data_IF_493098643990
#
_entry.id   IF_493098643990
#
_cell.length_a   1.000
_cell.length_b   1.000
_cell.length_c   1.000
_cell.angle_alpha   90.00
_cell.angle_beta   90.00
_cell.angle_gamma   90.00
#
_symmetry.space_group_name_H-M   'P 1'
#
loop_
_entity.id
_entity.type
_entity.pdbx_description
1 polymer ?
#
# COMPACT_ATOMS: atom_id res chain seq x y z
N UNK A 1 18.82 -0.91 26.59
CA UNK A 1 18.76 -0.93 25.19
C UNK A 1 17.84 0.25 24.50
N UNK A 2 17.86 1.39 25.51
CA UNK A 2 17.30 2.65 24.40
C UNK A 2 17.86 3.65 23.98
N UNK A 3 18.64 3.06 23.36
CA UNK A 3 19.98 4.48 22.62
C UNK A 3 19.85 3.87 21.37
N UNK A 4 19.61 2.57 20.89
CA UNK A 4 19.88 2.13 19.65
C UNK A 4 18.65 2.76 18.29
N UNK A 5 17.32 3.80 19.03
CA UNK A 5 16.20 4.27 18.34
C UNK A 5 16.23 5.48 18.17
N UNK A 6 17.59 5.99 18.18
CA UNK A 6 17.38 7.47 18.23
C UNK A 6 18.98 7.90 17.23
N UNK A 7 19.57 7.28 17.31
CA UNK A 7 21.19 7.33 15.94
C UNK A 7 20.91 7.08 14.67
N UNK A 8 19.57 5.61 14.27
CA UNK A 8 19.34 5.96 13.13
C UNK A 8 18.23 6.38 12.13
N UNK A 9 17.58 7.27 13.05
CA UNK A 9 16.51 8.05 12.23
C UNK A 9 17.12 9.06 11.24
N UNK A 10 18.24 9.44 11.49
CA UNK A 10 18.60 10.62 10.30
C UNK A 10 18.91 10.11 9.48
N UNK A 11 19.12 8.93 9.06
CA UNK A 11 19.86 7.96 8.48
C UNK A 11 18.93 7.22 7.03
N UNK A 12 17.34 7.08 7.91
CA UNK A 12 16.29 7.58 7.60
C UNK A 12 15.76 8.21 6.01
N UNK A 13 15.56 9.30 7.40
CA UNK A 13 15.49 10.51 6.68
C UNK A 13 16.19 10.79 5.26
N UNK A 14 17.39 10.63 4.91
CA UNK A 14 18.05 10.92 4.03
C UNK A 14 17.91 10.40 2.47
N UNK A 15 17.78 8.86 3.34
CA UNK A 15 17.24 7.99 2.40
C UNK A 15 15.67 8.13 1.62
N UNK A 16 14.53 8.05 2.59
CA UNK A 16 13.83 8.66 2.22
C UNK A 16 13.07 9.79 1.55
N UNK A 17 13.87 10.71 1.62
CA UNK A 17 13.86 12.25 1.00
C UNK A 17 14.42 12.07 -0.79
N UNK A 18 15.20 10.80 -1.04
CA UNK A 18 15.97 11.31 -2.07
C UNK A 18 15.02 10.19 -3.23
N UNK A 19 14.40 9.29 -2.80
CA UNK A 19 13.42 8.79 -3.24
C UNK A 19 11.84 9.29 -3.86
N UNK A 20 11.01 9.70 -3.03
CA UNK A 20 9.98 10.55 -3.09
C UNK A 20 9.97 12.00 -3.36
N UNK A 21 10.87 12.78 -4.11
CA UNK A 21 10.96 14.06 -4.24
C UNK A 21 10.78 14.62 -5.42
N UNK A 22 9.83 14.01 -6.65
CA UNK A 22 9.76 13.72 -8.19
C UNK A 22 7.96 13.99 -8.04
N UNK A 23 7.81 14.89 -8.74
CA UNK A 23 7.28 16.05 -7.79
C UNK A 23 5.26 16.40 -7.17
N UNK A 24 5.55 16.14 -6.06
CA UNK A 24 4.12 17.01 -4.97
C UNK A 24 4.07 17.89 -4.46
N UNK A 25 4.84 18.77 -4.80
CA UNK A 25 4.99 19.95 -4.80
C UNK A 25 4.23 21.30 -5.14
N UNK A 26 3.32 20.71 -5.97
CA UNK A 26 2.12 21.79 -6.82
C UNK A 26 0.68 21.59 -5.71
N UNK A 27 0.97 21.24 -4.44
CA UNK A 27 -0.13 21.44 -3.85
C UNK A 27 -0.46 21.67 -2.12
N UNK A 28 0.53 21.91 -1.77
CA UNK A 28 1.12 21.97 -0.59
C UNK A 28 1.03 23.63 -0.22
N UNK A 29 -0.24 24.08 0.58
CA UNK A 29 -0.34 25.34 1.19
C UNK A 29 0.77 25.71 1.95
N UNK A 30 1.85 24.91 2.51
CA UNK A 30 2.86 25.17 3.71
C UNK A 30 3.51 23.98 3.62
N UNK A 31 4.68 24.30 2.99
CA UNK A 31 6.15 23.56 2.63
C UNK A 31 6.58 22.54 3.72
N UNK A 32 6.77 23.72 4.84
CA UNK A 32 7.19 22.96 6.08
C UNK A 32 5.95 22.10 6.47
N UNK A 33 4.79 22.79 6.63
CA UNK A 33 4.15 21.92 7.38
C UNK A 33 3.85 20.10 6.40
N UNK A 34 3.81 20.05 4.97
CA UNK A 34 4.04 19.23 4.47
C UNK A 34 4.74 18.13 5.27
N UNK A 35 6.31 19.16 4.71
CA UNK A 35 7.73 18.31 5.48
C UNK A 35 7.67 17.57 6.57
N UNK A 36 7.19 18.01 7.66
CA UNK A 36 6.61 17.91 9.17
C UNK A 36 5.80 16.08 9.06
N UNK A 37 4.40 16.79 7.98
CA UNK A 37 3.72 15.52 8.19
C UNK A 37 4.46 14.49 7.80
N UNK A 38 4.60 14.77 6.03
CA UNK A 38 5.14 13.29 5.53
C UNK A 38 6.54 12.76 6.35
N UNK A 39 7.16 13.11 6.84
CA UNK A 39 8.31 12.34 7.63
C UNK A 39 7.45 11.67 9.01
N UNK A 40 6.57 12.16 9.68
CA UNK A 40 6.09 11.22 10.97
C UNK A 40 5.02 10.40 10.35
N UNK A 41 4.52 10.78 9.22
CA UNK A 41 3.46 9.33 9.08
C UNK A 41 4.16 8.86 8.11
N UNK A 42 5.54 8.75 7.39
CA UNK A 42 6.59 8.00 6.60
C UNK A 42 6.90 6.95 7.85
N UNK A 43 7.70 7.58 9.13
CA UNK A 43 8.23 7.17 10.05
C UNK A 43 7.37 6.10 10.65
N UNK A 44 6.06 6.52 11.22
CA UNK A 44 5.24 5.62 11.87
C UNK A 44 4.68 4.60 10.71
N UNK A 45 4.68 4.81 9.38
CA UNK A 45 4.23 3.52 8.02
C UNK A 45 5.38 2.91 8.45
N UNK A 46 6.43 3.00 8.21
CA UNK A 46 8.01 2.21 8.38
C UNK A 46 8.17 1.40 9.59
N UNK A 47 7.31 2.29 11.05
CA UNK A 47 8.01 1.20 12.10
C UNK A 47 7.08 0.50 12.19
N UNK A 48 5.31 0.79 12.05
CA UNK A 48 3.75 0.17 12.10
C UNK A 48 4.27 -1.19 11.18
N UNK A 49 5.02 -1.35 9.96
CA UNK A 49 5.18 -2.11 9.13
C UNK A 49 5.92 -3.69 9.60
N UNK A 50 6.87 -3.02 10.63
CA UNK A 50 7.60 -4.19 11.42
C UNK A 50 7.42 -4.30 12.59
N UNK A 51 6.53 -3.67 13.52
CA UNK A 51 6.36 -3.47 15.00
C UNK A 51 5.24 -2.54 15.09
N UNK A 52 3.50 -3.08 14.57
CA UNK A 52 2.69 -2.08 14.91
C UNK A 52 2.71 -1.48 16.53
N UNK A 53 2.53 -2.30 17.54
CA UNK A 53 2.53 -1.82 18.62
C UNK A 53 3.70 -0.51 19.16
N UNK A 54 4.83 -0.68 18.24
CA UNK A 54 5.69 0.36 18.93
C UNK A 54 5.35 1.54 18.22
N UNK A 55 5.67 1.30 17.08
CA UNK A 55 4.90 2.47 16.22
C UNK A 55 3.68 3.20 16.70
N UNK A 56 2.72 2.62 17.23
CA UNK A 56 1.57 3.07 17.86
C UNK A 56 2.05 4.21 19.12
N UNK A 57 2.41 3.23 20.46
CA UNK A 57 3.07 3.93 21.66
C UNK A 57 3.94 4.79 20.89
N UNK A 58 4.40 5.31 20.43
CA UNK A 58 5.57 6.65 19.62
C UNK A 58 5.16 7.40 18.82
N UNK A 59 3.74 7.61 18.45
CA UNK A 59 3.67 8.42 17.20
C UNK A 59 1.60 8.58 17.61
N UNK A 60 1.06 8.05 18.71
CA UNK A 60 -0.20 8.12 19.07
C UNK A 60 -0.91 8.57 20.32
N UNK A 61 -1.73 9.35 20.32
CA UNK A 61 -2.33 9.45 22.04
C UNK A 61 -3.14 7.77 22.44
N UNK A 62 -3.22 8.03 23.41
CA UNK A 62 -4.56 6.65 24.33
C UNK A 62 -5.39 7.06 23.65
N UNK A 63 -6.17 8.00 23.21
CA UNK A 63 -7.44 8.05 22.76
C UNK A 63 -7.25 7.04 21.10
N UNK A 64 -6.31 7.36 20.62
CA UNK A 64 -6.31 6.87 18.82
C UNK A 64 -5.74 5.75 19.12
N UNK A 65 -5.22 4.99 20.43
CA UNK A 65 -4.60 3.55 20.40
C UNK A 65 -5.85 3.16 20.78
N UNK A 66 -7.28 3.80 21.30
CA UNK A 66 -8.25 2.44 21.53
C UNK A 66 -8.82 2.58 20.34
N UNK A 67 -8.94 3.72 19.45
CA UNK A 67 -9.54 3.37 18.22
C UNK A 67 -8.66 2.51 17.41
N UNK A 68 -7.24 2.76 17.37
CA UNK A 68 -6.97 1.64 16.68
C UNK A 68 -6.96 0.00 16.91
N UNK A 69 -6.96 -0.41 18.20
CA UNK A 69 -7.66 -1.66 18.92
C UNK A 69 -9.66 -1.88 18.44
N UNK A 70 -10.12 -1.22 18.96
CA UNK A 70 -11.43 -1.19 18.01
C UNK A 70 -11.75 -1.63 16.79
N UNK A 71 -11.06 -0.69 15.55
CA UNK A 71 -10.83 -1.12 14.34
C UNK A 71 -10.12 -2.52 13.98
N UNK A 72 -8.75 -2.81 14.73
CA UNK A 72 -8.35 -4.26 14.50
C UNK A 72 -9.20 -5.12 15.14
N UNK A 73 -9.96 -4.83 15.84
CA UNK A 73 -11.16 -6.07 16.50
C UNK A 73 -12.01 -6.45 15.41
N UNK A 74 -12.39 -5.33 14.74
CA UNK A 74 -13.64 -5.50 13.53
C UNK A 74 -12.89 -5.49 12.42
N UNK A 75 -11.71 -5.92 11.80
CA UNK A 75 -10.92 -5.95 10.22
C UNK A 75 -10.13 -7.14 10.59
N UNK A 76 -9.68 -7.82 11.50
CA UNK A 76 -8.76 -8.56 11.49
C UNK A 76 -9.62 -9.79 12.49
N UNK A 77 -9.11 -10.80 12.03
CA UNK A 77 -9.45 -12.49 12.25
C UNK A 77 -9.12 -12.49 13.92
N UNK A 78 -9.21 -12.86 14.69
CA UNK A 78 -8.89 -13.31 16.23
C UNK A 78 -7.09 -14.40 16.26
N UNK A 79 -8.29 -14.82 14.99
CA UNK A 79 -7.06 -16.62 14.78
C UNK A 79 -5.91 -16.28 14.02
N UNK A 80 -5.81 -15.42 13.14
CA UNK A 80 -4.89 -15.23 12.11
C UNK A 80 -3.04 -15.46 12.85
N UNK A 81 -3.28 -14.73 14.31
CA UNK A 81 -1.78 -15.10 14.41
C UNK A 81 -0.37 -13.90 14.20
N UNK A 82 -1.12 -13.15 13.00
CA UNK A 82 0.12 -11.94 12.14
C UNK A 82 -0.50 -10.82 12.37
N UNK A 83 0.53 -9.90 12.87
CA UNK A 83 0.53 -8.52 13.54
C UNK A 83 -0.29 -7.97 11.68
N UNK A 84 -1.39 -8.21 11.77
CA UNK A 84 -2.62 -7.57 10.17
C UNK A 84 -1.99 -6.20 10.01
N UNK A 85 -2.02 -5.60 11.33
CA UNK A 85 -1.36 -4.01 11.42
C UNK A 85 -0.02 -3.88 10.46
N UNK A 86 0.80 -4.72 10.78
CA UNK A 86 2.12 -4.78 10.29
C UNK A 86 1.62 -4.91 8.84
N UNK A 87 1.18 -5.93 8.32
CA UNK A 87 1.19 -6.05 6.82
C UNK A 87 0.46 -5.46 6.44
N UNK A 88 -0.67 -4.67 6.67
CA UNK A 88 -1.19 -3.11 5.92
C UNK A 88 -0.11 -2.28 5.79
N UNK A 89 0.31 -1.81 6.90
CA UNK A 89 1.39 -0.99 6.81
C UNK A 89 2.68 -1.07 5.93
N UNK A 90 3.00 -2.41 5.85
CA UNK A 90 4.11 -2.72 4.53
C UNK A 90 3.94 -2.19 3.29
N UNK A 91 2.55 -2.05 2.93
CA UNK A 91 2.24 -2.02 1.03
C UNK A 91 1.26 -0.80 0.88
N UNK A 92 0.82 -0.28 2.15
CA UNK A 92 0.47 1.23 2.62
C UNK A 92 1.07 2.50 1.36
N UNK A 93 0.52 3.40 0.66
CA UNK A 93 1.01 4.36 0.34
C UNK A 93 -0.01 5.55 1.26
N UNK A 94 1.13 6.39 0.98
CA UNK A 94 0.99 7.86 2.20
C UNK A 94 0.40 8.74 1.06
N UNK A 95 -0.96 9.51 1.25
CA UNK A 95 -1.70 10.41 0.82
C UNK A 95 -2.14 11.30 1.85
N UNK A 96 -2.03 12.66 1.25
CA UNK A 96 -2.73 14.08 2.45
C UNK A 96 -2.46 14.71 1.42
N UNK A 97 -3.01 16.23 1.51
CA UNK A 97 -2.80 17.70 1.63
C UNK A 97 -2.14 17.98 3.17
N UNK A 98 -1.39 19.38 3.09
CA UNK A 98 -0.88 19.86 4.30
C UNK A 98 -2.33 21.22 4.30
N UNK A 99 -3.34 21.31 5.21
CA UNK A 99 -4.41 21.60 5.09
C UNK A 99 -4.12 23.47 5.86
N UNK A 100 -3.48 23.28 7.18
CA UNK A 100 -2.79 24.29 8.07
C UNK A 100 -3.93 24.14 8.87
N UNK A 101 -4.86 22.80 9.17
CA UNK A 101 -5.86 23.03 10.42
C UNK A 101 -5.04 22.31 11.39
N UNK A 102 -6.39 22.45 12.80
CA UNK A 102 -5.57 22.19 14.02
C UNK A 102 -5.54 20.34 13.89
N UNK A 103 -6.12 19.49 12.75
CA UNK A 103 -5.64 18.22 12.94
C UNK A 103 -6.06 18.09 11.34
N UNK A 104 -4.24 17.43 10.94
CA UNK A 104 -4.43 17.30 9.80
C UNK A 104 -4.81 15.65 9.42
N UNK A 105 -5.62 16.05 7.96
CA UNK A 105 -5.45 14.32 7.57
C UNK A 105 -4.79 13.51 6.98
N UNK A 106 -4.24 12.28 7.19
CA UNK A 106 -3.57 11.57 6.90
C UNK A 106 -3.73 9.65 5.93
N UNK A 107 -4.06 9.76 5.15
CA UNK A 107 -4.60 8.49 4.45
C UNK A 107 -3.76 7.87 4.46
N UNK A 108 -3.25 6.12 4.89
CA UNK A 108 -2.76 5.18 4.65
C UNK A 108 -3.79 4.68 3.67
N UNK A 109 -3.19 4.31 2.30
CA UNK A 109 -3.72 3.50 1.50
C UNK A 109 -3.61 1.86 1.30
N UNK A 110 -4.30 1.01 1.31
CA UNK A 110 -3.51 -0.22 0.64
C UNK A 110 -4.02 -0.79 -0.25
N UNK A 111 -3.16 -0.49 -1.38
CA UNK A 111 -3.59 -0.28 -3.14
C UNK A 111 -4.24 -2.05 -3.27
N UNK A 112 -3.73 -2.68 -2.64
CA UNK A 112 -4.34 -4.35 -3.00
C UNK A 112 -5.30 -4.52 -2.48
N UNK A 113 -5.80 -4.58 -1.18
CA UNK A 113 -6.96 -4.40 -0.55
C UNK A 113 -8.00 -3.36 -1.11
N UNK A 114 -7.84 -2.58 -1.49
CA UNK A 114 -8.60 -1.26 -1.62
C UNK A 114 -9.63 -0.95 -0.81
N UNK A 115 -8.57 -0.80 0.19
CA UNK A 115 -9.07 -0.23 1.52
C UNK A 115 -7.94 1.07 2.16
N UNK A 116 -8.77 2.05 2.79
CA UNK A 116 -7.86 3.33 3.34
C UNK A 116 -8.06 3.55 4.38
N UNK A 117 -7.03 3.61 5.74
CA UNK A 117 -7.13 3.87 7.04
C UNK A 117 -6.74 5.50 6.78
N UNK A 118 -7.93 6.25 7.65
CA UNK A 118 -7.59 7.67 7.71
C UNK A 118 -7.36 7.87 9.04
N UNK A 119 -6.03 8.71 9.03
CA UNK A 119 -5.54 9.41 10.77
C UNK A 119 -5.69 11.09 10.75
N UNK A 120 -6.02 11.15 11.86
CA UNK A 120 -6.00 12.60 12.09
C UNK A 120 -4.75 12.49 12.86
N UNK A 121 -3.76 14.04 12.30
CA UNK A 121 -2.88 14.36 13.00
C UNK A 121 -2.83 15.51 13.95
N UNK A 122 -2.34 15.68 14.69
CA UNK A 122 -2.41 17.02 15.58
C UNK A 122 -1.03 17.57 16.42
N UNK A 123 -0.72 18.63 16.56
CA UNK A 123 0.80 18.67 17.10
C UNK A 123 0.31 18.41 19.09
N UNK A 124 1.49 17.53 19.39
CA UNK A 124 1.41 17.58 20.66
C UNK A 124 1.38 18.74 21.75
N UNK A 125 1.00 19.14 22.73
CA UNK A 125 1.06 20.25 23.37
C UNK A 125 2.47 20.26 24.00
N UNK A 126 3.10 18.79 24.69
CA UNK A 126 4.22 18.55 25.49
C UNK A 126 5.20 18.52 24.38
N UNK A 127 5.34 18.01 23.33
CA UNK A 127 6.77 18.02 22.49
C UNK A 127 6.30 18.79 20.99
N UNK A 128 5.58 19.31 20.85
CA UNK A 128 5.30 19.90 19.59
C UNK A 128 5.24 19.58 18.24
N UNK A 129 5.07 18.05 18.74
CA UNK A 129 5.58 16.94 17.16
C UNK A 129 3.76 16.67 16.78
N UNK A 130 3.82 16.06 15.52
CA UNK A 130 2.70 15.54 14.84
C UNK A 130 2.18 14.51 15.75
N UNK A 131 1.29 13.90 16.15
CA UNK A 131 0.78 13.03 17.02
C UNK A 131 -0.59 12.11 15.90
N UNK A 132 -0.99 10.95 16.13
CA UNK A 132 -2.55 10.68 15.79
C UNK A 132 -3.13 10.81 17.18
N UNK A 133 -4.52 11.51 16.27
CA UNK A 133 -5.13 11.71 17.54
C UNK A 133 -6.14 10.64 17.09
N UNK A 134 -6.90 10.64 16.15
CA UNK A 134 -8.10 9.64 15.64
C UNK A 134 -7.46 8.73 14.29
N UNK A 135 -8.54 7.60 14.44
CA UNK A 135 -8.19 6.63 12.93
C UNK A 135 -9.30 6.31 12.54
N UNK A 136 -9.82 5.97 11.14
CA UNK A 136 -10.85 5.55 11.25
C UNK A 136 -10.55 4.79 9.95
N UNK A 137 -11.58 3.74 9.08
CA UNK A 137 -11.02 2.85 7.92
C UNK A 137 -12.49 2.95 7.14
N UNK A 138 -11.85 2.97 5.70
CA UNK A 138 -12.73 2.94 4.78
C UNK A 138 -12.73 2.22 3.71
N UNK A 139 -13.31 1.76 3.11
CA UNK A 139 -13.26 0.92 1.50
C UNK A 139 -13.01 1.96 1.08
N UNK A 140 -12.12 1.56 -0.41
CA UNK A 140 -11.28 2.48 -1.50
C UNK A 140 -12.78 2.67 -2.11
N UNK A 141 -13.60 1.99 -2.51
CA UNK A 141 -15.06 2.57 -3.41
C UNK A 141 -15.98 3.86 -2.42
N UNK A 142 -15.89 3.60 -1.15
CA UNK A 142 -16.39 4.38 -0.60
C UNK A 142 -15.73 5.51 -0.33
N UNK A 143 -14.41 5.82 -0.52
CA UNK A 143 -13.12 6.39 -0.48
C UNK A 143 -13.53 7.52 -1.75
N UNK A 144 -13.57 6.65 -2.57
CA UNK A 144 -14.14 7.09 -4.29
C UNK A 144 -15.57 7.45 -4.18
N UNK A 145 -16.29 7.48 -3.41
CA UNK A 145 -17.56 8.57 -3.31
C UNK A 145 -18.83 7.14 -3.98
N UNK A 146 -18.44 5.88 -4.03
CA UNK A 146 -20.01 4.86 -3.67
C UNK A 146 -20.81 5.26 -2.78
N UNK A 147 -21.94 5.36 -2.93
CA UNK A 147 -23.19 5.04 -1.64
C UNK A 147 -23.26 3.18 -1.77
N UNK A 148 -24.29 3.42 -0.48
CA UNK A 148 -24.67 2.30 -0.14
C UNK A 148 -25.61 1.76 -1.24
N UNK A 149 -26.02 0.32 -1.27
CA UNK A 149 -25.24 -0.66 -1.23
C UNK A 149 -23.73 -0.81 -1.81
N UNK A 150 -22.72 -0.45 -0.84
CA UNK A 150 -20.94 -0.55 -0.92
C UNK A 150 -20.59 -1.82 -1.98
N UNK A 151 -19.94 -1.67 -3.28
CA UNK A 151 -19.51 -2.98 -3.84
C UNK A 151 -18.69 -3.08 -3.50
N UNK A 152 -18.78 -4.61 -3.18
CA UNK A 152 -17.94 -6.37 -2.49
C UNK A 152 -16.96 -6.38 -3.48
N UNK A 153 -16.22 -6.96 -3.17
CA UNK A 153 -15.08 -7.21 -3.98
C UNK A 153 -13.58 -6.22 -3.98
N UNK A 154 -12.59 -6.82 -4.63
CA UNK A 154 -11.59 -6.07 -5.01
C UNK A 154 -11.69 -5.51 -6.32
N UNK A 155 -12.15 -4.18 -6.11
CA UNK A 155 -12.11 -3.31 -7.52
C UNK A 155 -11.64 -3.50 -9.03
N UNK A 156 -10.77 -3.39 -8.35
CA UNK A 156 -8.98 -3.48 -9.55
C UNK A 156 -9.28 -4.62 -10.13
N UNK A 157 -10.04 -5.93 -9.78
CA UNK A 157 -10.28 -7.36 -10.34
C UNK A 157 -11.27 -7.30 -11.05
N UNK A 158 -12.26 -6.82 -10.91
CA UNK A 158 -13.28 -6.37 -11.27
C UNK A 158 -13.16 -5.61 -12.73
N UNK A 159 -11.95 -5.21 -13.11
CA UNK A 159 -11.91 -4.66 -14.32
C UNK A 159 -11.46 -5.32 -15.68
N UNK A 160 -11.83 -5.11 -16.99
CA UNK A 160 -11.08 -5.95 -17.81
C UNK A 160 -9.51 -5.32 -18.08
N UNK A 161 -9.03 -5.08 -17.40
CA UNK A 161 -7.80 -4.59 -17.54
C UNK A 161 -6.81 -5.27 -17.16
N UNK A 162 -5.33 -5.23 -17.75
CA UNK A 162 -4.60 -6.22 -17.64
C UNK A 162 -3.99 -5.79 -15.79
N UNK A 163 -4.02 -6.58 -14.79
CA UNK A 163 -3.78 -6.46 -13.28
C UNK A 163 -2.90 -5.58 -12.82
N UNK A 164 -1.85 -5.29 -13.19
CA UNK A 164 -1.06 -3.85 -13.12
C UNK A 164 -1.38 -2.63 -13.68
N UNK A 165 -1.92 -2.53 -14.41
CA UNK A 165 -2.78 -1.52 -15.15
C UNK A 165 -4.24 -0.84 -14.04
N UNK A 166 -5.01 -1.92 -13.67
CA UNK A 166 -6.44 -2.24 -13.25
C UNK A 166 -5.66 -1.12 -12.26
N UNK A 167 -4.53 -1.76 -11.22
CA UNK A 167 -4.62 -1.37 -9.40
C UNK A 167 -4.09 -0.16 -9.83
N UNK A 168 -2.94 -0.14 -10.97
CA UNK A 168 -2.50 1.40 -11.02
C UNK A 168 -3.00 2.84 -10.91
N UNK A 169 -4.33 2.17 -12.30
CA UNK A 169 -4.99 3.74 -12.52
C UNK A 169 -5.91 3.34 -11.18
N UNK A 170 -6.75 2.66 -10.57
CA UNK A 170 -7.67 2.70 -9.40
C UNK A 170 -7.58 3.10 -8.45
N UNK A 171 -5.96 3.01 -7.85
CA UNK A 171 -4.67 3.12 -6.86
C UNK A 171 -4.87 5.09 -7.46
N UNK A 172 -4.30 5.58 -8.62
CA UNK A 172 -4.37 6.91 -8.69
C UNK A 172 -5.51 7.71 -8.26
N UNK A 173 -6.66 6.86 -8.95
CA UNK A 173 -7.92 7.58 -8.84
C UNK A 173 -8.53 7.33 -7.45
N UNK A 174 -8.46 7.02 -6.52
CA UNK A 174 -8.20 6.75 -4.97
C UNK A 174 -7.53 8.15 -4.32
N UNK A 175 -6.21 7.75 -4.80
CA UNK A 175 -5.54 9.22 -4.37
C UNK A 175 -5.67 10.32 -4.96
N UNK A 176 -6.20 10.83 -5.85
CA UNK A 176 -6.82 12.19 -6.10
C UNK A 176 -8.04 12.28 -5.67
N UNK A 177 -8.97 11.23 -5.40
CA UNK A 177 -10.09 12.24 -4.22
C UNK A 177 -9.86 12.23 -2.74
N UNK A 178 -8.88 11.05 -2.55
CA UNK A 178 -8.60 11.72 -0.86
C UNK A 178 -7.72 12.28 -0.72
N UNK A 179 -6.70 13.09 -1.55
CA UNK A 179 -6.40 14.60 -1.63
C UNK A 179 -7.31 15.29 -2.11
N UNK A 180 -8.29 15.50 -2.69
CA UNK A 180 -9.16 16.40 -2.15
C UNK A 180 -10.08 16.74 -1.08
N UNK A 181 -10.85 15.40 -0.83
CA UNK A 181 -11.38 15.02 0.69
C UNK A 181 -10.26 15.83 1.74
N UNK A 182 -9.21 15.48 2.03
CA UNK A 182 -8.28 15.70 2.78
C UNK A 182 -7.40 17.49 2.58
N UNK A 183 -7.74 17.87 1.71
CA UNK A 183 -7.91 19.40 1.11
C UNK A 183 -9.04 20.35 1.35
N UNK A 184 -9.97 19.34 2.04
CA UNK A 184 -11.73 20.07 2.36
C UNK A 184 -12.27 20.33 1.15
N UNK A 185 -11.72 20.04 0.10
CA UNK A 185 -12.78 20.16 -1.41
C UNK A 185 -13.52 19.19 -1.38
N UNK A 186 -13.53 17.98 -0.75
CA UNK A 186 -14.67 17.17 -0.78
C UNK A 186 -15.50 16.77 0.38
N UNK A 187 -16.32 16.11 0.57
CA UNK A 187 -17.35 15.98 1.78
C UNK A 187 -16.76 15.02 2.33
N UNK A 188 -16.25 14.58 3.83
CA UNK A 188 -16.14 12.95 4.25
C UNK A 188 -17.09 12.37 3.68
N UNK A 189 -16.68 10.60 2.74
CA UNK A 189 -17.50 9.94 2.78
C UNK A 189 -18.01 9.05 4.20
N UNK A 190 -17.77 9.87 5.24
CA UNK A 190 -18.47 9.77 6.22
C UNK A 190 -19.44 10.41 7.21
N UNK A 191 -19.40 11.74 6.75
CA UNK A 191 -20.17 12.83 7.41
C UNK A 191 -21.69 12.54 7.63
N UNK A 192 -22.65 11.96 6.32
CA UNK A 192 -23.96 11.96 6.61
C UNK A 192 -24.54 10.46 7.09
N UNK A 193 -23.15 9.79 7.34
CA UNK A 193 -23.56 8.17 7.17
C UNK A 193 -24.26 8.07 8.65
N UNK A 194 -25.06 7.21 9.03
CA UNK A 194 -25.59 6.81 10.44
C UNK A 194 -24.02 5.93 11.00
N UNK A 195 -24.71 5.73 12.57
CA UNK A 195 -23.90 4.93 13.05
C UNK A 195 -23.09 3.75 12.31
N UNK A 196 -24.75 2.86 11.58
CA UNK A 196 -24.95 1.83 11.05
C UNK A 196 -24.09 1.24 9.84
N UNK A 197 -24.04 2.81 9.54
CA UNK A 197 -23.78 2.85 7.99
C UNK A 197 -21.91 3.16 7.79
N UNK A 198 -21.38 3.52 8.99
CA UNK A 198 -20.29 3.88 9.56
C UNK A 198 -19.43 2.47 9.61
N UNK A 199 -20.42 1.47 10.13
CA UNK A 199 -19.74 0.02 10.99
C UNK A 199 -20.01 -0.62 9.67
N UNK A 200 -20.81 -0.20 8.80
CA UNK A 200 -21.08 -1.33 7.31
C UNK A 200 -19.80 -0.81 6.24
N UNK A 201 -19.44 0.28 6.43
CA UNK A 201 -18.23 0.53 5.89
C UNK A 201 -16.92 -0.48 6.36
N UNK A 202 -16.72 -0.21 7.81
CA UNK A 202 -15.51 -1.03 7.85
C UNK A 202 -15.45 -2.81 7.98
N UNK A 203 -16.71 -3.04 8.22
CA UNK A 203 -17.47 -4.55 7.63
C UNK A 203 -17.13 -4.71 6.32
N UNK A 204 -17.45 -3.71 5.31
CA UNK A 204 -16.74 -4.12 3.72
C UNK A 204 -15.38 -4.21 3.43
N UNK A 205 -14.75 -3.45 4.49
CA UNK A 205 -13.04 -3.35 4.54
C UNK A 205 -12.67 -4.33 5.20
N UNK A 206 -13.45 -4.80 6.66
CA UNK A 206 -12.81 -6.13 6.42
C UNK A 206 -12.66 -7.55 5.52
N UNK A 207 -14.17 -7.55 4.68
CA UNK A 207 -14.42 -7.91 3.64
C UNK A 207 -13.30 -8.09 2.51
N UNK A 208 -12.98 -6.93 2.12
CA UNK A 208 -11.98 -6.40 1.09
C UNK A 208 -10.37 -6.98 1.49
N UNK A 209 -10.24 -7.14 2.57
CA UNK A 209 -8.77 -7.34 3.21
C UNK A 209 -8.87 -8.96 3.53
N UNK A 210 -9.80 -9.87 3.70
CA UNK A 210 -10.07 -11.13 3.38
C UNK A 210 -9.46 -11.70 2.29
N UNK A 211 -10.53 -10.95 1.47
CA UNK A 211 -10.53 -11.30 -0.14
C UNK A 211 -8.85 -11.01 -0.54
N UNK A 212 -8.54 -9.90 -0.48
CA UNK A 212 -6.80 -10.31 -0.27
C UNK A 212 -6.12 -10.58 -0.14
N UNK A 213 -6.42 -11.79 0.76
CA UNK A 213 -5.86 -12.25 2.27
C UNK A 213 -6.24 -13.76 1.18
N UNK A 214 -7.06 -14.06 0.87
CA UNK A 214 -7.65 -15.59 0.27
C UNK A 214 -6.68 -15.12 -1.17
N UNK A 215 -7.02 -13.84 -1.71
CA UNK A 215 -6.17 -14.42 -3.02
C UNK A 215 -4.51 -14.36 -3.00
N UNK A 216 -3.91 -14.14 -2.21
CA UNK A 216 -2.66 -14.38 -1.98
C UNK A 216 -2.11 -15.62 -1.57
N UNK A 217 -2.88 -16.29 -0.71
CA UNK A 217 -3.03 -17.60 -0.59
C UNK A 217 -2.29 -18.59 -0.76
N UNK A 218 -3.02 -18.75 -2.22
CA UNK A 218 -2.26 -19.88 -2.83
C UNK A 218 -0.89 -19.56 -3.02
N UNK A 219 0.18 -18.78 -3.41
CA UNK A 219 1.10 -18.89 -3.34
C UNK A 219 2.28 -19.21 -1.98
N UNK A 220 1.59 -19.29 -1.08
CA UNK A 220 1.64 -20.09 0.60
C UNK A 220 1.60 -21.77 0.50
N UNK A 221 0.59 -22.07 -0.23
CA UNK A 221 -0.04 -23.34 0.14
C UNK A 221 0.59 -24.20 -1.05
N UNK A 222 0.07 -25.47 -1.23
CA UNK A 222 0.77 -26.52 -2.28
C UNK A 222 -0.14 -26.94 -3.67
N UNK A 223 -0.60 -25.43 -3.84
CA UNK A 223 -1.71 -24.93 -5.24
C UNK A 223 -0.48 -24.95 -6.40
N UNK A 224 -0.74 -26.05 -7.10
CA UNK A 224 0.44 -26.32 -8.05
C UNK A 224 0.71 -25.27 -9.15
N UNK A 225 0.17 -24.65 -9.72
CA UNK A 225 0.20 -23.25 -10.84
C UNK A 225 1.06 -22.56 -9.92
N UNK A 226 0.68 -22.05 -8.47
CA UNK A 226 1.17 -21.23 -7.57
C UNK A 226 2.65 -21.70 -7.23
N UNK A 227 3.10 -22.84 -7.65
CA UNK A 227 4.44 -23.81 -7.47
C UNK A 227 5.09 -22.96 -8.74
N UNK A 228 4.58 -23.10 -9.87
CA UNK A 228 5.10 -22.59 -11.15
C UNK A 228 5.87 -21.26 -11.02
N UNK A 229 4.56 -20.11 -10.43
CA UNK A 229 5.04 -19.47 -9.99
C UNK A 229 6.31 -18.46 -9.01
N UNK A 230 6.15 -19.50 -7.92
CA UNK A 230 6.79 -19.54 -7.43
C UNK A 230 8.79 -19.89 -7.62
N UNK A 231 8.39 -20.75 -8.20
CA UNK A 231 9.92 -21.23 -9.25
C UNK A 231 10.35 -19.95 -10.28
N UNK A 232 9.67 -19.60 -10.95
CA UNK A 232 9.52 -18.80 -11.67
C UNK A 232 10.36 -17.26 -10.81
N UNK A 233 9.76 -17.21 -10.29
CA UNK A 233 9.96 -15.76 -9.37
C UNK A 233 11.10 -15.67 -8.43
N UNK A 234 11.56 -17.09 -7.45
CA UNK A 234 13.02 -17.01 -7.34
C UNK A 234 14.20 -17.06 -8.03
N UNK A 235 13.64 -17.59 -9.27
CA UNK A 235 14.91 -17.63 -10.27
C UNK A 235 15.23 -16.13 -10.83
N UNK A 236 13.85 -15.14 -10.99
CA UNK A 236 14.05 -13.85 -11.42
C UNK A 236 14.84 -12.89 -9.96
N UNK A 237 13.92 -13.18 -8.84
CA UNK A 237 15.32 -12.29 -7.64
C UNK A 237 16.33 -13.00 -7.87
N UNK A 238 16.61 -13.79 -8.09
CA UNK A 238 18.70 -14.18 -8.02
C UNK A 238 18.96 -13.69 -9.26
N UNK A 239 18.30 -13.86 -10.44
CA UNK A 239 18.93 -13.28 -11.89
C UNK A 239 19.21 -11.59 -11.38
N UNK A 240 17.95 -11.05 -11.07
CA UNK A 240 17.83 -9.45 -10.89
C UNK A 240 19.20 -8.90 -9.78
N UNK A 241 19.34 -9.51 -8.50
CA UNK A 241 20.36 -9.42 -7.76
C UNK A 241 22.24 -9.49 -8.39
N UNK A 242 21.87 -10.70 -9.24
CA UNK A 242 23.29 -11.09 -10.10
C UNK A 242 23.63 -10.09 -11.13
N UNK A 243 22.18 -9.26 -11.76
CA UNK A 243 22.00 -8.50 -13.06
C UNK A 243 22.30 -9.55 -14.68
N UNK A 244 22.02 -10.50 -14.03
CA UNK A 244 21.71 -11.93 -15.37
C UNK A 244 20.44 -12.39 -15.72
N UNK A 245 19.25 -11.13 -15.57
CA UNK A 245 18.11 -11.40 -16.06
C UNK A 245 17.91 -11.96 -17.65
N UNK A 246 19.03 -11.58 -18.54
CA UNK A 246 18.61 -11.71 -20.12
C UNK A 246 18.66 -13.36 -20.03
N UNK A 247 19.64 -14.17 -18.85
CA UNK A 247 19.10 -15.76 -19.15
C UNK A 247 18.23 -16.47 -18.90
N UNK A 248 17.40 -15.94 -18.39
CA UNK A 248 15.58 -16.52 -17.36
C UNK A 248 14.67 -15.44 -18.72
N UNK A 249 14.60 -14.43 -18.93
CA UNK A 249 13.38 -13.21 -19.02
C UNK A 249 13.39 -13.71 -20.92
N UNK A 250 12.44 -13.95 -21.35
CA UNK A 250 12.52 -14.23 -22.90
C UNK A 250 12.79 -12.69 -23.41
N UNK A 251 13.18 -13.03 -24.97
CA UNK A 251 14.26 -11.71 -25.35
C UNK A 251 13.33 -10.28 -26.07
N UNK A 252 12.06 -10.63 -25.71
CA UNK A 252 10.93 -9.68 -26.49
C UNK A 252 10.80 -8.93 -24.98
N UNK A 253 11.21 -9.44 -23.89
CA UNK A 253 10.90 -8.15 -22.40
C UNK A 253 12.44 -7.48 -22.62
N UNK A 254 12.03 -6.54 -22.50
CA UNK A 254 13.07 -5.47 -22.29
C UNK A 254 14.18 -5.16 -20.94
N UNK A 255 14.86 -5.98 -20.98
CA UNK A 255 15.75 -6.50 -19.78
C UNK A 255 16.76 -5.39 -19.89
N UNK A 256 17.26 -4.48 -20.84
CA UNK A 256 18.06 -3.06 -20.25
C UNK A 256 17.68 -2.70 -19.24
N UNK A 257 16.02 -2.49 -19.33
CA UNK A 257 15.12 -1.34 -18.35
C UNK A 257 15.02 -1.83 -17.02
N UNK A 258 15.54 -3.47 -17.05
CA UNK A 258 15.06 -3.72 -15.89
C UNK A 258 17.13 -3.83 -15.19
N UNK A 259 17.71 -3.90 -15.83
CA UNK A 259 19.21 -3.63 -15.01
C UNK A 259 19.43 -2.56 -14.61
N UNK A 260 18.67 -1.41 -14.93
CA UNK A 260 18.54 -0.07 -13.78
C UNK A 260 17.90 -0.42 -12.31
N UNK A 261 17.28 -1.78 -12.45
CA UNK A 261 16.77 -1.70 -11.04
C UNK A 261 18.09 -1.91 -10.00
N UNK A 262 17.89 -0.81 -9.04
CA UNK A 262 18.96 -1.32 -7.85
C UNK A 262 18.67 -2.98 -7.34
N UNK A 263 19.29 -3.35 -7.35
CA UNK A 263 19.70 -5.22 -6.60
C UNK A 263 19.55 -4.82 -4.92
N UNK A 264 19.27 -4.02 -4.14
CA UNK A 264 18.73 -3.99 -3.34
C UNK A 264 16.97 -3.65 -3.16
N UNK A 265 16.32 -3.60 -4.36
CA UNK A 265 15.05 -3.60 -4.28
C UNK A 265 14.44 -5.15 -4.62
N UNK A 266 14.99 -5.92 -5.28
CA UNK A 266 14.70 -7.53 -5.03
C UNK A 266 14.29 -8.24 -3.88
N UNK A 267 15.44 -7.96 -2.91
CA UNK A 267 15.37 -8.92 -1.54
C UNK A 267 13.91 -8.06 -0.88
N UNK A 268 13.40 -7.43 -1.67
CA UNK A 268 12.33 -6.37 -0.84
C UNK A 268 10.87 -6.88 -1.34
N UNK A 269 10.38 -7.19 -2.29
CA UNK A 269 9.15 -7.63 -3.21
C UNK A 269 8.57 -9.03 -2.28
N UNK A 270 7.40 -8.46 -1.63
CA UNK A 270 6.85 -9.18 -1.27
C UNK A 270 5.35 -9.74 -2.04
N UNK A 271 4.41 -11.02 -2.08
CA UNK A 271 3.35 -11.60 -2.83
C UNK A 271 2.44 -10.40 -2.40
N UNK A 272 1.57 -9.56 -3.28
CA UNK A 272 0.39 -9.03 -3.14
C UNK A 272 -0.40 -9.55 -4.12
N UNK A 273 -0.39 -10.08 -4.40
CA UNK A 273 -1.84 -10.63 -5.77
C UNK A 273 -1.22 -11.79 -6.53
N UNK A 274 -2.56 -12.73 -6.55
CA UNK A 274 -2.04 -13.83 -7.05
C UNK A 274 -3.85 -13.93 -8.28
N UNK A 275 -3.44 -14.25 -9.16
CA UNK A 275 -4.63 -14.32 -10.15
C UNK A 275 -4.21 -14.94 -11.33
N UNK A 276 -5.07 -16.36 -11.38
CA UNK A 276 -5.52 -17.14 -12.62
C UNK A 276 -6.56 -17.01 -13.46
N UNK A 277 -6.31 -17.07 -14.47
CA UNK A 277 -7.48 -16.93 -15.55
C UNK A 277 -7.03 -17.85 -16.77
N UNK A 278 -7.84 -19.14 -16.74
CA UNK A 278 -7.63 -19.90 -17.94
C UNK A 278 -6.20 -20.65 -17.69
N UNK A 279 -5.26 -20.52 -18.85
CA UNK A 279 -4.18 -20.81 -19.04
C UNK A 279 -2.90 -20.04 -18.65
N UNK A 280 -3.34 -18.88 -17.76
CA UNK A 280 -2.33 -17.60 -17.90
C UNK A 280 -2.78 -17.37 -16.17
N UNK A 281 -1.47 -16.70 -15.33
CA UNK A 281 -1.84 -16.58 -14.58
C UNK A 281 -0.72 -15.34 -13.98
N UNK A 282 -1.17 -14.09 -13.75
CA UNK A 282 -0.42 -13.25 -13.12
C UNK A 282 -0.06 -13.23 -11.66
N UNK A 283 1.06 -12.42 -11.11
CA UNK A 283 1.42 -12.04 -9.65
C UNK A 283 2.06 -11.01 -9.91
N UNK A 284 1.17 -10.43 -8.74
CA UNK A 284 2.30 -9.05 -8.24
C UNK A 284 2.95 -9.09 -7.22
N UNK A 285 4.20 -8.53 -7.14
CA UNK A 285 4.70 -8.21 -5.51
C UNK A 285 5.34 -6.70 -5.39
N UNK A 286 5.16 -6.18 -4.27
CA UNK A 286 5.27 -4.73 -3.97
C UNK A 286 6.26 -5.04 -3.23
N UNK A 287 7.20 -3.74 -2.90
CA UNK A 287 8.13 -3.82 -1.92
C UNK A 287 7.70 -3.13 -0.76
N UNK A 288 8.27 -4.18 0.22
CA UNK A 288 7.86 -3.19 1.59
C UNK A 288 8.92 -2.34 1.92
N UNK A 289 9.83 -1.99 1.67
CA UNK A 289 10.56 -0.86 1.66
C UNK A 289 10.25 0.19 0.68
N UNK A 290 9.74 0.26 0.24
CA UNK A 290 9.27 1.61 -1.27
C UNK A 290 7.83 0.74 -1.44
N UNK A 291 6.69 1.27 -1.20
CA UNK A 291 5.30 0.18 -1.68
C UNK A 291 5.01 1.34 -2.94
N UNK A 292 5.31 1.74 -3.70
CA UNK A 292 5.20 2.62 -4.79
C UNK A 292 5.92 1.83 -5.50
N UNK A 293 6.80 1.23 -5.40
CA UNK A 293 7.16 -0.26 -6.69
C UNK A 293 6.33 -1.37 -6.69
N UNK A 294 6.03 -1.80 -7.76
CA UNK A 294 5.58 -2.99 -7.64
C UNK A 294 5.85 -4.01 -9.16
N UNK A 295 6.45 -5.05 -8.58
CA UNK A 295 6.38 -5.79 -10.33
C UNK A 295 5.71 -6.84 -10.37
N UNK A 296 5.37 -7.29 -11.88
CA UNK A 296 4.41 -7.69 -12.25
C UNK A 296 5.07 -9.38 -13.15
N UNK A 297 4.87 -10.75 -12.66
CA UNK A 297 4.93 -11.49 -13.54
C UNK A 297 3.80 -12.24 -14.24
N UNK A 298 4.01 -12.24 -15.16
CA UNK A 298 2.84 -13.59 -16.04
C UNK A 298 3.47 -14.76 -16.54
N UNK A 299 3.08 -15.52 -16.37
CA UNK A 299 3.05 -16.77 -16.69
C UNK A 299 2.18 -17.64 -18.04
N UNK A 300 2.48 -18.26 -18.43
CA UNK A 300 1.35 -19.04 -19.72
C UNK A 300 1.13 -20.76 -19.07
N UNK A 301 0.61 -21.26 -19.55
CA UNK A 301 0.99 -22.72 -19.62
C UNK A 301 0.39 -23.20 -18.36
N UNK A 302 0.78 -24.69 -18.01
CA UNK A 302 1.02 -25.55 -17.31
C UNK A 302 1.50 -25.93 -16.04
N UNK A 303 1.69 -26.86 -15.07
CA UNK A 303 2.31 -27.21 -13.96
C UNK A 303 3.49 -27.99 -14.41
N UNK A 304 3.61 -28.84 -15.60
CA UNK A 304 4.89 -29.21 -16.47
C UNK A 304 5.77 -28.07 -17.50
N UNK A 305 4.83 -27.14 -18.20
CA UNK A 305 5.45 -26.39 -19.33
C UNK A 305 5.04 -24.86 -19.17
N UNK A 306 5.30 -24.20 -17.58
CA UNK A 306 4.95 -22.62 -17.71
C UNK A 306 5.69 -21.81 -18.34
N UNK A 307 5.56 -20.79 -19.08
CA UNK A 307 6.61 -20.05 -19.62
C UNK A 307 6.03 -18.67 -19.08
N UNK A 308 7.20 -17.84 -18.73
CA UNK A 308 6.82 -16.51 -18.82
C UNK A 308 6.70 -15.60 -20.00
N UNK A 309 5.99 -14.80 -19.87
CA UNK A 309 4.98 -14.28 -21.07
C UNK A 309 4.98 -12.56 -20.77
N UNK A 310 5.20 -12.39 -19.73
CA UNK A 310 5.69 -11.17 -19.46
C UNK A 310 6.61 -10.74 -18.32
N UNK A 311 7.33 -9.52 -17.70
CA UNK A 311 7.71 -9.64 -16.77
C UNK A 311 8.01 -7.73 -16.33
N UNK A 312 7.59 -7.27 -15.40
CA UNK A 312 8.09 -5.20 -15.47
C UNK A 312 7.85 -4.82 -14.20
N UNK A 313 8.47 -3.74 -13.74
CA UNK A 313 8.18 -2.94 -12.82
C UNK A 313 7.51 -1.78 -13.26
N UNK A 314 6.18 -1.75 -12.37
CA UNK A 314 5.06 -0.75 -12.06
C UNK A 314 5.81 0.47 -10.52
N UNK A 315 5.12 1.65 -10.93
CA UNK A 315 5.11 2.52 -10.02
C UNK A 315 3.92 3.13 -9.98
N UNK A 316 3.15 3.26 -8.98
CA UNK A 316 1.99 4.10 -8.67
C UNK A 316 2.23 5.59 -9.12
N UNK A 317 3.11 6.22 -8.61
CA UNK A 317 3.46 7.48 -9.34
C UNK A 317 3.43 7.56 -10.41
N UNK A 318 3.56 6.85 -11.51
CA UNK A 318 3.67 6.86 -13.29
C UNK A 318 2.49 6.93 -13.23
N UNK A 319 1.38 6.45 -12.71
CA UNK A 319 -0.48 6.09 -12.56
C UNK A 319 -1.11 7.82 -12.51
N UNK A 320 -0.18 8.66 -11.62
CA UNK A 320 -0.24 9.83 -10.81
C UNK A 320 -0.16 10.90 -12.00
N UNK A 321 0.99 10.61 -12.50
CA UNK A 321 1.24 11.72 -13.66
C UNK A 321 0.52 11.72 -14.88
N UNK A 322 0.52 10.66 -15.02
CA UNK A 322 -0.01 10.67 -16.66
C UNK A 322 -1.85 11.06 -16.78
N UNK A 323 -2.23 11.56 -15.82
CA UNK A 323 -3.57 11.57 -15.25
C UNK A 323 -3.47 12.94 -15.27
N UNK A 324 -2.84 13.97 -15.32
CA UNK A 324 -2.28 15.41 -14.97
C UNK A 324 -1.52 16.02 -16.24
N UNK A 325 -2.45 15.46 -17.55
CA UNK A 325 -2.27 16.15 -18.55
C UNK A 325 -3.85 15.99 -19.38
#
# INVERSE_FOLDING_TARGET
MRSFAVFFRPLFFVLALWLCFIPRITQAQDVKLFTELWSEAESFRSLASKNFLIALGSASTPEANLAFAKLGSMLWQDDAGSDDWSVFFRHSLINFVASGDKVETVAFQHPWADIVLLTGWARSPENNRMQIVTADMVMGSAARGAKAPFPTGLAWMNTQRYAPDAVGVLNAATSKVVVSLTAGKAESPLADLSQDGSRAIVAGAALQWMEHQANVLPLFDDHIRARSTRFAWNEIIVAGQRGTLDKILPPEIPVRLLKAVDPALWPTLEPVAYIESGNTVVSLFASWTNPDIYAALTLRGDETAAEIIDFGFYSFSGFINKDAQ
#
